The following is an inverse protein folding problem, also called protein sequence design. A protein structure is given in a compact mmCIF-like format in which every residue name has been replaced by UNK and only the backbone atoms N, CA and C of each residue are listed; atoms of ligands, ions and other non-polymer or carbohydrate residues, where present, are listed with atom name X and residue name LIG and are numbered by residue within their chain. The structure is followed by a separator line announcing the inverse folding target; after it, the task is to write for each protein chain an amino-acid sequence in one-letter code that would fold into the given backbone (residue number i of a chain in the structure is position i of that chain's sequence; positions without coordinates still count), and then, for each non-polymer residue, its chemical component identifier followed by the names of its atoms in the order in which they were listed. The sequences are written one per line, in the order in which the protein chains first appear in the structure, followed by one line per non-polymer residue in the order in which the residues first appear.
data_IF_703584204976
#
_entry.id   IF_703584204976
#
_cell.length_a   1.000
_cell.length_b   1.000
_cell.length_c   1.000
_cell.angle_alpha   90.00
_cell.angle_beta   90.00
_cell.angle_gamma   90.00
#
_symmetry.space_group_name_H-M   'P 1'
#
loop_
_entity.id
_entity.type
_entity.pdbx_description
1 polymer ?
#
# COMPACT_ATOMS: atom_id res chain seq x y z
N UNK A 1 -3.51 -19.23 -11.09
CA UNK A 1 -4.97 -18.29 -11.90
C UNK A 1 -4.53 -17.13 -12.24
N UNK A 2 -5.39 -16.83 -13.55
CA UNK A 2 -4.39 -15.88 -14.81
C UNK A 2 -4.36 -14.80 -13.82
N UNK A 3 -3.31 -14.09 -13.67
CA UNK A 3 -3.25 -12.61 -12.90
C UNK A 3 -3.92 -11.89 -14.16
N UNK A 4 -4.67 -10.25 -13.45
CA UNK A 4 -5.74 -9.59 -13.90
C UNK A 4 -4.52 -8.70 -14.85
N UNK A 5 -3.57 -8.02 -14.04
CA UNK A 5 -2.39 -7.31 -14.95
C UNK A 5 -1.32 -8.23 -14.96
N UNK A 6 -0.48 -7.99 -15.92
CA UNK A 6 0.86 -8.29 -15.85
C UNK A 6 1.77 -7.81 -16.58
N UNK A 7 3.34 -7.42 -16.04
CA UNK A 7 4.09 -6.66 -16.18
C UNK A 7 5.35 -7.31 -16.80
N UNK A 8 5.44 -7.19 -18.10
CA UNK A 8 6.59 -8.35 -18.32
C UNK A 8 8.45 -7.50 -18.63
N UNK A 9 9.16 -7.37 -18.09
CA UNK A 9 10.79 -6.49 -18.31
C UNK A 9 10.25 -5.04 -19.09
N UNK A 10 9.66 -4.28 -17.87
CA UNK A 10 9.58 -3.12 -18.26
C UNK A 10 10.03 -2.06 -17.74
N UNK A 11 10.65 -1.60 -18.87
CA UNK A 11 11.56 0.01 -18.82
C UNK A 11 11.09 0.97 -19.24
N UNK A 12 11.62 2.01 -18.38
CA UNK A 12 11.14 3.54 -19.01
C UNK A 12 11.91 4.43 -18.70
N UNK A 13 12.55 4.91 -19.90
CA UNK A 13 13.51 6.26 -19.58
C UNK A 13 12.62 7.52 -20.77
N UNK A 14 12.90 8.14 -19.62
CA UNK A 14 12.24 9.87 -20.11
C UNK A 14 13.65 10.48 -21.21
N UNK A 15 13.06 11.29 -21.95
CA UNK A 15 13.48 12.34 -22.90
C UNK A 15 14.88 13.01 -22.34
N UNK A 16 14.65 12.67 -20.87
CA UNK A 16 15.74 13.73 -20.15
C UNK A 16 16.66 12.79 -19.87
N UNK A 17 16.90 11.54 -20.26
CA UNK A 17 17.65 10.82 -20.05
C UNK A 17 17.24 9.72 -18.54
N UNK A 18 16.46 10.27 -17.76
CA UNK A 18 16.13 9.88 -16.41
C UNK A 18 15.33 8.08 -16.87
N UNK A 19 15.97 7.32 -16.28
CA UNK A 19 15.21 5.53 -16.08
C UNK A 19 15.04 5.75 -14.79
N UNK A 20 13.34 6.10 -15.28
CA UNK A 20 12.00 5.62 -14.06
C UNK A 20 11.79 4.52 -13.69
N UNK A 21 11.92 3.19 -14.71
CA UNK A 21 11.91 2.01 -14.54
C UNK A 21 13.06 0.99 -14.81
N UNK A 22 13.43 -0.09 -14.59
CA UNK A 22 14.01 -1.03 -14.93
C UNK A 22 13.56 -2.45 -15.19
N UNK A 23 13.63 -3.11 -15.95
CA UNK A 23 13.05 -4.52 -15.75
C UNK A 23 12.29 -5.15 -15.07
N UNK A 24 11.36 -4.28 -14.98
CA UNK A 24 9.85 -4.34 -14.00
C UNK A 24 9.01 -5.23 -14.56
N UNK A 25 8.90 -6.63 -13.64
CA UNK A 25 8.29 -7.45 -13.59
C UNK A 25 6.59 -7.68 -12.66
N UNK A 26 5.81 -7.88 -12.79
CA UNK A 26 4.90 -7.89 -12.13
C UNK A 26 3.49 -8.65 -12.40
N UNK A 27 3.22 -9.57 -11.66
CA UNK A 27 1.52 -9.90 -11.72
C UNK A 27 0.54 -9.86 -10.68
N UNK A 28 -0.23 -9.39 -10.84
CA UNK A 28 -1.54 -8.55 -9.86
C UNK A 28 -2.67 -9.23 -10.12
N UNK A 29 -3.33 -10.20 -9.10
CA UNK A 29 -4.15 -11.09 -9.03
C UNK A 29 -5.53 -10.31 -9.33
N UNK A 30 -6.64 -11.51 -9.62
CA UNK A 30 -7.90 -10.56 -9.77
C UNK A 30 -8.74 -10.72 -8.56
N UNK A 31 -9.27 -9.43 -7.96
CA UNK A 31 -10.24 -9.28 -6.69
C UNK A 31 -9.15 -9.57 -5.12
N UNK A 32 -8.20 -8.30 -5.25
CA UNK A 32 -6.69 -7.96 -4.92
C UNK A 32 -6.88 -7.04 -4.25
N UNK A 33 -6.26 -6.64 -2.91
CA UNK A 33 -5.86 -5.40 -3.17
C UNK A 33 -4.15 -5.86 -2.96
N UNK A 34 -3.77 -5.01 -3.90
CA UNK A 34 -2.15 -4.98 -3.89
C UNK A 34 -1.28 -3.61 -3.41
N UNK A 35 -0.64 -3.55 -2.78
CA UNK A 35 0.10 -2.83 -2.33
C UNK A 35 1.07 -2.22 -3.35
N UNK A 36 1.77 -1.14 -3.25
CA UNK A 36 2.80 -1.05 -4.19
C UNK A 36 3.67 0.34 -2.93
N UNK A 37 4.26 -0.60 -2.79
CA UNK A 37 5.46 0.25 -1.58
C UNK A 37 6.90 1.11 -2.00
N UNK A 38 6.89 2.26 -1.70
CA UNK A 38 8.49 2.64 -1.99
C UNK A 38 8.50 3.78 -1.44
N UNK A 39 9.61 4.78 -1.04
CA UNK A 39 10.05 5.88 -1.34
C UNK A 39 9.45 6.76 -2.64
N UNK A 40 9.78 8.03 -2.80
CA UNK A 40 9.00 9.23 -3.40
C UNK A 40 10.39 9.07 -4.55
N UNK A 41 10.30 9.57 -5.78
CA UNK A 41 10.91 8.90 -6.69
C UNK A 41 11.52 7.00 -7.32
N UNK A 42 10.58 6.42 -6.31
CA UNK A 42 11.15 4.98 -7.13
C UNK A 42 10.56 4.37 -7.61
N UNK A 43 9.48 5.00 -8.48
CA UNK A 43 8.96 4.57 -10.22
C UNK A 43 7.51 4.35 -9.40
N UNK A 44 6.77 4.06 -8.70
CA UNK A 44 5.48 3.76 -8.73
C UNK A 44 4.43 4.65 -9.33
N UNK A 45 4.11 5.87 -9.51
CA UNK A 45 3.34 6.56 -10.32
C UNK A 45 3.80 6.22 -11.64
N UNK A 46 5.11 6.48 -11.99
CA UNK A 46 5.25 5.62 -13.45
C UNK A 46 4.94 4.33 -13.94
N UNK A 47 5.19 3.43 -13.05
CA UNK A 47 4.32 2.26 -13.43
C UNK A 47 2.96 2.23 -13.28
N UNK A 48 2.06 2.96 -12.86
CA UNK A 48 0.36 3.41 -12.72
C UNK A 48 0.37 3.82 -14.11
N UNK A 49 1.25 4.90 -14.15
CA UNK A 49 0.75 5.57 -15.49
C UNK A 49 0.96 4.92 -16.86
N UNK A 50 1.81 4.03 -16.94
CA UNK A 50 2.33 3.05 -17.98
C UNK A 50 1.10 1.99 -17.89
N UNK A 51 0.75 1.11 -16.72
CA UNK A 51 -0.19 0.64 -16.95
C UNK A 51 -1.57 0.98 -17.36
N UNK A 52 -2.15 2.25 -16.68
CA UNK A 52 -3.21 3.08 -17.47
C UNK A 52 -3.04 3.64 -18.58
N UNK A 53 -2.14 3.53 -19.85
CA UNK A 53 -1.77 4.27 -21.02
C UNK A 53 -1.37 5.35 -20.90
N UNK A 54 -0.96 6.12 -20.03
CA UNK A 54 -1.05 7.28 -19.59
C UNK A 54 0.29 7.82 -20.04
N UNK A 55 1.63 6.83 -19.67
CA UNK A 55 2.75 6.94 -20.30
C UNK A 55 3.05 5.64 -20.92
N UNK A 56 3.68 6.12 -22.10
CA UNK A 56 4.19 5.15 -22.68
C UNK A 56 5.36 4.40 -22.34
N UNK A 57 5.79 3.51 -22.47
CA UNK A 57 6.84 2.23 -21.76
C UNK A 57 8.02 2.63 -23.03
N UNK A 58 9.52 2.49 -22.38
CA UNK A 58 10.37 2.03 -23.66
C UNK A 58 10.67 0.54 -23.65
N UNK A 59 10.75 -0.28 -23.04
CA UNK A 59 10.83 -1.50 -23.26
C UNK A 59 9.65 -2.90 -22.78
N UNK A 60 9.74 -3.52 -23.22
CA UNK A 60 8.79 -4.86 -22.23
C UNK A 60 7.22 -4.61 -22.66
N UNK A 61 6.67 -5.33 -22.38
CA UNK A 61 5.07 -5.61 -22.25
C UNK A 61 4.01 -5.40 -21.15
N UNK A 62 2.97 -4.87 -21.47
CA UNK A 62 1.94 -4.82 -20.11
C UNK A 62 0.64 -5.35 -21.08
N UNK A 63 -0.37 -6.30 -20.11
CA UNK A 63 -1.58 -6.39 -20.36
C UNK A 63 -2.36 -6.54 -19.27
N UNK A 64 -3.55 -6.10 -19.75
CA UNK A 64 -4.75 -6.46 -18.69
C UNK A 64 -5.93 -7.09 -19.29
N UNK A 65 -6.08 -7.86 -18.15
CA UNK A 65 -7.07 -9.06 -18.55
C UNK A 65 -6.72 -9.77 -19.79
N UNK A 66 -5.44 -10.00 -19.78
CA UNK A 66 -5.03 -10.83 -21.24
C UNK A 66 -4.83 -9.64 -22.72
N UNK A 67 -5.51 -8.65 -22.36
CA UNK A 67 -5.17 -7.44 -23.48
C UNK A 67 -3.81 -6.46 -23.38
N UNK A 68 -3.37 -6.32 -24.79
CA UNK A 68 -2.10 -5.44 -24.17
C UNK A 68 -2.70 -3.95 -24.30
N UNK A 69 -2.09 -3.24 -23.46
CA UNK A 69 -2.43 -1.76 -23.18
C UNK A 69 -2.11 -0.83 -24.29
N UNK A 70 -1.29 -0.85 -25.57
CA UNK A 70 -1.09 -0.13 -26.07
C UNK A 70 -2.09 -0.87 -27.50
N UNK A 71 -2.22 -1.92 -28.01
CA UNK A 71 -2.98 -2.22 -29.00
C UNK A 71 -4.16 -2.62 -28.77
N UNK A 72 -4.80 -2.75 -27.97
CA UNK A 72 -6.54 -3.28 -27.24
C UNK A 72 -6.59 -1.60 -26.06
N UNK A 73 -6.01 -0.59 -26.35
CA UNK A 73 -6.00 0.51 -25.10
C UNK A 73 -7.14 1.10 -24.93
N UNK A 74 -8.43 0.52 -25.51
CA UNK A 74 -9.80 1.45 -25.26
C UNK A 74 -10.37 0.20 -24.64
N UNK A 75 -10.25 -1.24 -25.07
CA UNK A 75 -10.36 -2.30 -23.74
C UNK A 75 -9.64 -2.27 -22.61
N UNK A 76 -8.88 -1.86 -22.32
CA UNK A 76 -7.87 -1.61 -20.84
C UNK A 76 -8.31 -0.93 -20.31
N UNK A 77 -8.55 0.27 -21.15
CA UNK A 77 -8.96 1.70 -20.33
C UNK A 77 -9.71 1.88 -19.49
N UNK A 78 -11.27 1.02 -20.48
CA UNK A 78 -12.37 0.92 -20.06
C UNK A 78 -12.73 -0.48 -18.59
N UNK A 79 -11.35 -0.59 -18.77
CA UNK A 79 -11.65 -1.62 -17.64
C UNK A 79 -10.90 -1.24 -16.20
N UNK A 80 -10.14 0.11 -16.16
CA UNK A 80 -9.46 0.63 -15.35
C UNK A 80 -9.82 2.10 -14.80
N UNK A 81 -10.52 2.07 -13.21
CA UNK A 81 -10.22 3.54 -13.28
C UNK A 81 -9.33 4.00 -12.16
N UNK A 82 -8.87 5.12 -12.38
CA UNK A 82 -7.45 5.59 -11.69
C UNK A 82 -7.91 6.73 -10.76
N UNK A 83 -7.52 7.36 -9.44
CA UNK A 83 -7.69 8.33 -8.80
C UNK A 83 -5.96 8.72 -8.62
N UNK A 84 -6.22 9.79 -8.91
CA UNK A 84 -4.92 10.46 -9.11
C UNK A 84 -4.19 10.92 -8.07
N UNK A 85 -2.90 11.00 -7.01
CA UNK A 85 -2.30 12.08 -6.06
C UNK A 85 -3.14 13.10 -6.07
N UNK A 86 -3.06 13.84 -6.94
CA UNK A 86 -3.69 15.51 -7.21
C UNK A 86 -5.05 15.63 -7.25
N UNK A 87 -5.61 16.74 -6.69
CA UNK A 87 -7.22 16.96 -6.56
C UNK A 87 -7.35 17.42 -7.40
N UNK A 88 -7.32 17.26 -9.13
CA UNK A 88 -7.50 17.89 -10.08
C UNK A 88 -9.29 17.68 -10.52
N UNK A 89 -9.86 18.40 -10.10
CA UNK A 89 -11.57 18.63 -11.20
C UNK A 89 -11.38 20.00 -11.66
N UNK A 90 -13.05 19.60 -12.11
CA UNK A 90 -13.19 21.27 -12.50
C UNK A 90 -14.27 21.52 -11.29
N UNK A 91 -13.90 22.71 -10.77
CA UNK A 91 -13.96 23.17 -9.24
C UNK A 91 -15.44 23.80 -9.58
N UNK A 92 -16.17 24.19 -10.62
CA UNK A 92 -17.10 24.66 -10.92
C UNK A 92 -18.79 24.18 -11.29
N UNK A 93 -18.37 22.76 -11.64
CA UNK A 93 -18.79 21.68 -12.07
C UNK A 93 -19.81 20.81 -10.86
N UNK A 94 -20.90 20.64 -10.88
CA UNK A 94 -21.46 19.76 -9.99
C UNK A 94 -21.19 18.40 -9.33
N UNK A 95 -20.93 18.16 -8.50
CA UNK A 95 -20.94 16.17 -8.33
C UNK A 95 -21.27 15.05 -9.07
N UNK A 96 -22.77 15.59 -9.13
CA UNK A 96 -23.50 14.72 -10.20
C UNK A 96 -23.04 14.85 -11.42
N UNK A 97 -22.91 16.30 -12.13
CA UNK A 97 -22.35 16.47 -13.18
C UNK A 97 -21.07 15.94 -13.90
N UNK A 98 -20.05 16.57 -12.78
CA UNK A 98 -18.63 15.44 -13.41
C UNK A 98 -18.99 13.87 -13.04
N UNK A 99 -19.22 13.23 -12.43
CA UNK A 99 -19.61 12.12 -12.33
C UNK A 99 -20.10 11.11 -13.77
N UNK A 100 -21.41 12.20 -13.96
CA UNK A 100 -22.20 11.66 -14.82
C UNK A 100 -21.60 11.74 -16.47
N UNK A 101 -20.46 13.17 -16.61
CA UNK A 101 -19.33 13.09 -17.34
C UNK A 101 -18.34 12.27 -17.31
N UNK A 102 -17.95 11.97 -16.52
CA UNK A 102 -16.81 10.91 -16.95
C UNK A 102 -17.60 9.73 -17.48
N UNK A 103 -18.25 9.11 -16.90
CA UNK A 103 -19.45 7.72 -17.54
C UNK A 103 -19.22 7.95 -19.02
N UNK A 104 -19.66 9.42 -19.30
CA UNK A 104 -19.65 9.28 -21.11
C UNK A 104 -18.49 9.55 -21.66
N UNK A 105 -17.51 9.45 -21.26
CA UNK A 105 -16.39 9.80 -21.82
C UNK A 105 -15.38 8.18 -21.91
N UNK A 106 -15.85 7.18 -20.99
CA UNK A 106 -15.93 6.22 -21.35
C UNK A 106 -16.74 5.35 -22.19
N UNK A 107 -17.40 5.71 -22.95
CA UNK A 107 -18.87 5.18 -23.79
C UNK A 107 -19.73 4.79 -23.44
N UNK A 108 -20.05 5.05 -22.20
CA UNK A 108 -20.98 3.90 -21.46
C UNK A 108 -22.26 4.67 -21.43
N UNK A 109 -23.22 3.90 -21.77
CA UNK A 109 -24.68 5.12 -21.59
C UNK A 109 -24.75 5.56 -20.43
N UNK A 110 -26.33 6.34 -20.64
CA UNK A 110 -26.35 7.50 -19.05
C UNK A 110 -27.16 6.04 -18.19
N UNK A 111 -26.51 6.36 -17.00
CA UNK A 111 -27.40 5.26 -16.02
C UNK A 111 -27.06 5.83 -14.55
N UNK A 112 -28.12 6.60 -14.02
CA UNK A 112 -28.39 7.98 -13.28
C UNK A 112 -28.35 6.88 -11.95
N UNK A 113 -29.38 5.47 -12.15
CA UNK A 113 -29.13 4.46 -11.18
C UNK A 113 -28.00 4.43 -10.45
N UNK A 114 -26.85 3.75 -11.41
CA UNK A 114 -25.45 3.34 -11.17
C UNK A 114 -25.16 4.95 -10.46
N UNK A 115 -24.91 5.66 -11.05
CA UNK A 115 -24.53 7.20 -10.51
C UNK A 115 -25.04 7.58 -9.40
N UNK A 116 -26.00 7.54 -8.79
CA UNK A 116 -26.91 7.57 -7.34
C UNK A 116 -26.35 6.89 -6.59
N UNK A 117 -26.00 5.40 -6.89
CA UNK A 117 -25.69 4.05 -6.34
C UNK A 117 -23.97 4.57 -5.69
N UNK A 118 -23.28 5.15 -6.60
CA UNK A 118 -21.84 5.34 -6.40
C UNK A 118 -21.85 6.56 -5.21
N UNK A 119 -22.87 7.19 -5.65
CA UNK A 119 -22.42 8.40 -4.56
C UNK A 119 -23.02 8.32 -3.37
N UNK A 120 -24.18 6.93 -3.12
CA UNK A 120 -24.57 6.50 -1.89
C UNK A 120 -23.57 5.91 -0.90
N UNK A 121 -22.93 5.39 -1.94
CA UNK A 121 -21.92 4.48 -1.40
C UNK A 121 -20.76 5.34 -1.12
N UNK A 122 -20.10 6.59 -1.48
CA UNK A 122 -19.37 7.13 -1.43
C UNK A 122 -19.68 8.53 -0.08
N UNK A 123 -21.00 8.67 0.27
CA UNK A 123 -21.54 9.54 1.19
C UNK A 123 -21.94 10.85 0.59
N UNK A 124 -21.80 10.67 -0.89
CA UNK A 124 -21.81 11.89 -1.19
C UNK A 124 -23.09 12.70 -1.50
N UNK A 125 -24.16 12.06 -1.99
CA UNK A 125 -25.66 11.84 -2.04
C UNK A 125 -26.08 13.15 -1.75
N UNK A 126 -26.24 13.44 -0.55
CA UNK A 126 -26.75 14.91 0.16
C UNK A 126 -25.95 15.94 -0.83
N UNK A 127 -25.05 15.60 -1.03
CA UNK A 127 -24.18 17.01 -1.97
C UNK A 127 -23.91 16.45 -3.39
N UNK A 128 -24.86 15.93 -4.24
CA UNK A 128 -24.71 15.90 -5.54
C UNK A 128 -24.62 17.60 -6.39
N UNK A 129 -25.82 17.97 -5.66
CA UNK A 129 -25.96 19.33 -6.21
C UNK A 129 -24.83 20.32 -6.08
N UNK A 130 -23.89 19.73 -5.05
CA UNK A 130 -23.16 21.11 -4.57
C UNK A 130 -21.91 21.25 -5.50
N UNK A 131 -21.40 22.44 -5.57
CA UNK A 131 -20.22 22.37 -6.82
C UNK A 131 -19.41 22.05 -6.19
N UNK A 132 -17.90 21.42 -6.54
CA UNK A 132 -16.95 20.60 -6.25
C UNK A 132 -15.78 21.69 -5.45
N UNK A 133 -15.95 23.17 -5.94
CA UNK A 133 -14.90 23.85 -5.38
C UNK A 133 -15.67 24.08 -4.02
N UNK A 134 -17.09 23.95 -3.41
CA UNK A 134 -17.61 24.13 -1.98
C UNK A 134 -17.54 22.98 -0.77
N UNK A 135 -16.60 21.73 -1.42
CA UNK A 135 -16.46 20.66 -0.66
C UNK A 135 -14.86 20.67 -0.13
N UNK A 136 -15.10 20.14 1.33
CA UNK A 136 -13.74 19.61 1.65
C UNK A 136 -13.07 18.96 0.65
N UNK A 137 -11.85 18.25 1.46
CA UNK A 137 -10.61 18.04 0.98
C UNK A 137 -10.68 16.20 0.86
N UNK A 138 -11.40 15.99 1.82
CA UNK A 138 -11.90 14.71 2.18
C UNK A 138 -13.20 14.10 0.89
N UNK A 139 -14.20 15.30 0.53
CA UNK A 139 -15.58 15.30 0.16
C UNK A 139 -14.96 15.31 -1.27
N UNK A 140 -13.63 15.90 -1.71
CA UNK A 140 -13.39 16.27 -3.41
C UNK A 140 -12.58 14.52 -3.71
N UNK A 141 -11.87 14.13 -2.43
CA UNK A 141 -11.21 12.63 -3.06
C UNK A 141 -12.26 11.94 -3.52
N UNK A 142 -13.50 11.90 -2.68
CA UNK A 142 -14.62 10.98 -2.74
C UNK A 142 -14.98 11.29 -4.12
N UNK A 143 -15.35 12.16 -4.53
CA UNK A 143 -15.48 12.88 -5.68
C UNK A 143 -14.59 12.27 -6.72
N UNK A 144 -13.29 12.03 -6.70
CA UNK A 144 -12.26 11.44 -7.40
C UNK A 144 -12.35 10.18 -7.48
N UNK A 145 -12.71 9.57 -6.62
CA UNK A 145 -13.23 8.13 -6.37
C UNK A 145 -14.57 7.59 -7.38
N UNK A 146 -15.58 8.48 -6.88
CA UNK A 146 -17.03 8.51 -7.82
C UNK A 146 -16.42 8.62 -9.33
N UNK A 147 -15.97 9.58 -9.55
CA UNK A 147 -15.48 9.45 -11.14
C UNK A 147 -14.88 8.32 -11.91
N UNK A 148 -13.80 7.58 -11.40
CA UNK A 148 -13.15 6.35 -11.42
C UNK A 148 -14.00 5.97 -11.51
N UNK A 149 -14.84 5.24 -10.91
CA UNK A 149 -16.13 4.15 -10.65
C UNK A 149 -16.98 4.42 -11.67
N UNK A 150 -17.36 5.66 -12.56
CA UNK A 150 -18.30 5.98 -12.76
C UNK A 150 -18.58 5.22 -14.07
N UNK A 151 -17.54 4.22 -14.65
CA UNK A 151 -17.61 3.48 -15.63
C UNK A 151 -17.83 2.11 -15.71
N UNK A 152 -17.94 1.65 -14.49
CA UNK A 152 -17.69 0.14 -13.94
C UNK A 152 -16.39 -0.46 -13.98
N UNK A 153 -15.80 0.14 -13.72
CA UNK A 153 -13.88 -0.79 -13.92
C UNK A 153 -13.78 -1.98 -13.05
N UNK A 154 -12.74 -2.63 -13.59
CA UNK A 154 -12.69 -4.04 -12.55
C UNK A 154 -11.63 -3.98 -11.96
N UNK A 155 -10.56 -2.67 -12.23
CA UNK A 155 -9.65 -2.26 -11.38
C UNK A 155 -9.43 -0.79 -11.17
N UNK A 156 -9.09 -0.52 -10.08
CA UNK A 156 -9.10 0.44 -9.41
C UNK A 156 -7.87 0.91 -8.93
N UNK A 157 -7.04 1.70 -9.62
CA UNK A 157 -5.54 2.40 -9.07
C UNK A 157 -5.87 3.77 -8.16
N UNK A 158 -5.36 3.69 -7.04
CA UNK A 158 -5.42 5.03 -6.21
C UNK A 158 -3.51 4.90 -5.69
N UNK A 159 -3.62 6.27 -6.55
CA UNK A 159 -2.33 6.88 -5.99
C UNK A 159 -2.14 7.64 -5.08
N UNK A 160 -1.37 7.56 -4.00
CA UNK A 160 -1.45 7.57 -2.77
C UNK A 160 -2.18 8.06 -2.25
N UNK A 161 -3.51 8.02 -1.92
CA UNK A 161 -5.23 7.57 -1.62
C UNK A 161 -5.31 8.92 -0.28
N UNK A 162 -4.12 8.53 0.74
CA UNK A 162 -4.70 9.51 2.13
C UNK A 162 -3.21 10.55 2.00
N UNK A 163 -2.82 10.77 1.14
CA UNK A 163 -1.74 11.85 1.26
C UNK A 163 -2.19 13.21 1.61
N UNK A 164 -1.63 13.89 2.61
CA UNK A 164 -2.27 14.91 3.44
C UNK A 164 -3.52 15.19 3.77
N UNK A 165 -4.47 13.57 4.27
CA UNK A 165 -5.53 13.65 5.22
C UNK A 165 -5.61 13.22 6.35
N UNK A 166 -6.27 13.49 6.99
CA UNK A 166 -6.32 13.40 8.72
C UNK A 166 -6.47 11.74 8.93
N UNK A 167 -6.23 11.10 10.31
CA UNK A 167 -6.69 9.56 10.81
C UNK A 167 -8.09 9.49 10.56
N UNK A 168 -9.30 10.53 10.57
CA UNK A 168 -10.92 9.95 10.33
C UNK A 168 -10.86 9.26 9.21
N UNK A 169 -10.74 10.76 7.98
CA UNK A 169 -10.86 10.68 7.01
C UNK A 169 -10.13 9.32 6.12
N UNK A 170 -9.23 9.05 6.74
CA UNK A 170 -8.04 7.56 6.47
C UNK A 170 -8.88 6.44 6.67
N UNK A 171 -9.73 6.13 7.68
CA UNK A 171 -9.83 5.13 7.85
C UNK A 171 -11.79 5.22 7.34
N UNK A 172 -11.96 6.27 6.97
CA UNK A 172 -13.96 5.98 6.08
C UNK A 172 -13.33 5.83 4.42
N UNK A 173 -12.42 6.31 4.34
CA UNK A 173 -11.37 5.86 2.54
C UNK A 173 -10.86 4.29 2.64
N UNK A 174 -10.43 3.97 3.70
CA UNK A 174 -9.73 1.94 4.10
C UNK A 174 -11.40 1.70 3.87
N UNK A 175 -12.89 1.76 4.56
CA UNK A 175 -14.15 1.12 4.53
C UNK A 175 -14.91 1.29 2.99
N UNK A 176 -14.66 2.13 2.65
CA UNK A 176 -14.51 2.57 0.91
C UNK A 176 -14.15 1.28 -0.05
N UNK A 177 -12.55 0.90 0.63
CA UNK A 177 -11.71 0.63 -0.30
C UNK A 177 -12.37 -0.88 0.05
N UNK A 178 -12.32 -1.55 1.18
CA UNK A 178 -12.68 -2.68 1.40
C UNK A 178 -14.10 -3.10 1.14
N UNK A 179 -15.05 -2.35 0.76
CA UNK A 179 -16.23 -2.58 0.04
C UNK A 179 -16.50 -2.58 -1.45
N UNK A 180 -15.74 -1.63 -2.35
CA UNK A 180 -15.09 -2.30 -3.21
C UNK A 180 -14.34 -3.48 -3.57
N UNK A 181 -13.53 -3.82 -3.03
CA UNK A 181 -13.01 -4.72 -2.80
C UNK A 181 -14.23 -6.14 -2.51
N UNK A 182 -15.06 -6.24 -2.06
CA UNK A 182 -15.58 -7.39 -1.62
C UNK A 182 -16.77 -7.26 -2.86
N UNK A 183 -17.36 -6.25 -3.45
CA UNK A 183 -17.65 -6.19 -4.87
C UNK A 183 -17.20 -6.98 -6.08
N UNK A 184 -15.67 -7.45 -5.38
CA UNK A 184 -14.53 -7.99 -6.85
C UNK A 184 -14.07 -7.11 -7.92
N UNK A 185 -13.87 -6.10 -7.13
CA UNK A 185 -13.10 -4.73 -7.99
C UNK A 185 -11.67 -5.05 -7.41
N UNK A 186 -10.34 -5.19 -8.44
CA UNK A 186 -8.97 -5.56 -8.10
C UNK A 186 -8.80 -4.26 -7.19
N UNK A 187 -7.81 -4.03 -6.46
CA UNK A 187 -7.33 -2.31 -6.29
C UNK A 187 -5.85 -2.37 -6.03
N UNK A 188 -5.26 -1.60 -6.57
CA UNK A 188 -3.63 -1.35 -6.69
C UNK A 188 -3.75 0.26 -6.03
N UNK A 189 -2.82 0.11 -5.00
CA UNK A 189 -2.65 1.51 -4.19
C UNK A 189 -1.21 1.53 -4.07
N UNK A 190 -0.76 2.48 -3.86
CA UNK A 190 0.58 3.16 -3.93
C UNK A 190 0.73 3.76 -2.66
N UNK A 191 1.13 3.61 -1.92
CA UNK A 191 1.91 4.26 -0.56
C UNK A 191 3.36 4.49 -0.50
N UNK A 192 4.05 5.36 0.51
CA UNK A 192 4.98 5.69 1.73
C UNK A 192 4.57 5.42 2.90
N UNK A 193 3.45 5.33 3.25
CA UNK A 193 3.16 4.53 4.22
C UNK A 193 2.89 3.29 4.55
N UNK A 194 3.70 2.71 5.44
CA UNK A 194 3.86 1.22 5.42
C UNK A 194 2.50 0.27 6.09
N UNK A 195 2.22 1.52 7.34
CA UNK A 195 1.16 1.33 8.50
C UNK A 195 -0.20 1.24 7.37
N UNK A 196 -0.57 1.39 6.45
CA UNK A 196 -1.64 1.72 5.25
C UNK A 196 -1.30 0.08 4.31
N UNK A 197 -0.20 -0.23 4.01
CA UNK A 197 0.02 -1.23 3.34
C UNK A 197 -0.85 -2.62 4.37
N UNK A 198 0.02 -2.54 5.09
CA UNK A 198 0.16 -3.44 6.21
C UNK A 198 -1.49 -3.49 6.74
N UNK A 199 -2.11 -2.46 7.09
CA UNK A 199 -3.76 -2.83 7.07
C UNK A 199 -4.31 -3.09 6.55
N UNK A 200 -4.27 -3.08 5.00
CA UNK A 200 -5.13 -2.69 3.73
C UNK A 200 -4.94 -3.99 2.66
N UNK A 201 -3.85 -4.48 2.39
CA UNK A 201 -2.84 -5.70 1.67
C UNK A 201 -3.24 -6.49 2.00
N UNK A 202 -3.60 -7.32 1.12
CA UNK A 202 -3.39 -8.80 0.64
C UNK A 202 -2.00 -9.40 0.30
N UNK A 203 -1.70 -8.62 -0.42
CA UNK A 203 -0.11 -8.86 -1.47
C UNK A 203 0.76 -7.83 -1.01
N UNK A 204 2.30 -7.42 -1.44
CA UNK A 204 2.82 -6.10 -1.19
C UNK A 204 3.73 -6.03 -1.86
N UNK A 205 4.01 -5.35 -2.72
CA UNK A 205 5.00 -5.12 -3.65
C UNK A 205 6.33 -3.46 -3.31
N UNK A 206 7.75 -4.00 -3.17
CA UNK A 206 8.54 -3.45 -2.79
C UNK A 206 8.94 -2.75 -3.67
N UNK A 207 8.90 -1.05 -3.85
CA UNK A 207 9.70 -0.83 -5.12
C UNK A 207 10.50 0.43 -4.94
N UNK A 208 11.84 -0.13 -4.90
CA UNK A 208 12.89 1.21 -5.06
C UNK A 208 13.62 0.91 -6.43
N UNK A 209 14.46 2.59 -6.43
CA UNK A 209 15.06 2.77 -8.04
C UNK A 209 14.30 2.05 -8.97
N UNK A 210 13.82 2.71 -8.93
CA UNK A 210 12.92 2.13 -10.53
C UNK A 210 12.75 0.33 -10.30
N UNK A 211 12.98 0.11 -9.67
CA UNK A 211 12.85 -1.84 -10.08
C UNK A 211 11.67 -2.32 -8.72
N UNK A 212 11.16 -3.30 -8.54
CA UNK A 212 10.56 -4.54 -7.75
C UNK A 212 11.14 -5.01 -7.34
N UNK A 213 11.61 -4.73 -5.53
CA UNK A 213 12.67 -5.40 -4.72
C UNK A 213 12.39 -6.87 -4.82
N UNK A 214 10.75 -6.79 -4.07
CA UNK A 214 10.30 -7.98 -3.76
C UNK A 214 8.27 -8.01 -3.94
N UNK A 215 7.85 -9.03 -4.13
CA UNK A 215 6.29 -9.07 -3.95
C UNK A 215 6.00 -10.51 -3.36
N UNK A 216 5.51 -10.16 -2.07
CA UNK A 216 4.61 -11.47 -1.53
C UNK A 216 3.55 -10.83 -1.06
N UNK A 217 2.69 -12.57 -0.20
CA UNK A 217 1.45 -12.66 0.25
C UNK A 217 2.39 -11.50 1.79
N UNK A 218 0.82 -10.54 2.51
CA UNK A 218 1.42 -9.44 3.37
C UNK A 218 1.79 -10.81 4.42
N UNK A 219 0.83 -11.92 4.72
CA UNK A 219 0.89 -12.73 5.97
C UNK A 219 2.57 -13.80 6.13
N UNK A 220 2.46 -13.85 4.79
CA UNK A 220 3.98 -14.24 4.20
C UNK A 220 5.25 -13.64 4.39
N UNK A 221 4.95 -11.90 3.96
CA UNK A 221 5.93 -11.38 4.49
C UNK A 221 6.00 -11.23 6.01
N UNK A 222 5.16 -10.87 6.62
CA UNK A 222 4.95 -10.81 7.96
C UNK A 222 5.72 -11.99 9.02
N UNK A 223 5.55 -13.52 8.40
CA UNK A 223 5.71 -14.47 8.86
C UNK A 223 7.40 -14.93 8.69
N UNK A 224 8.05 -14.62 7.47
CA UNK A 224 8.93 -14.85 6.83
C UNK A 224 10.24 -13.39 7.50
N UNK A 225 9.74 -12.48 7.39
CA UNK A 225 10.52 -11.30 7.79
C UNK A 225 10.43 -10.52 9.20
N UNK A 226 9.54 -11.15 10.00
CA UNK A 226 9.04 -10.14 11.04
C UNK A 226 9.55 -11.76 12.16
N UNK A 227 10.69 -10.37 12.95
CA UNK A 227 11.41 -10.74 14.34
C UNK A 227 10.27 -10.45 15.42
N UNK A 228 10.47 -11.64 16.41
CA UNK A 228 9.22 -11.32 17.60
C UNK A 228 10.44 -10.01 18.33
N UNK A 229 10.34 -9.27 19.03
CA UNK A 229 11.02 -9.09 20.29
C UNK A 229 10.01 -9.03 21.66
N UNK A 230 10.95 -9.55 22.25
CA UNK A 230 10.52 -9.43 23.49
C UNK A 230 11.42 -8.22 24.44
N UNK A 231 9.88 -7.53 25.27
CA UNK A 231 10.79 -6.57 25.59
C UNK A 231 10.87 -6.63 27.36
N UNK A 232 11.54 -6.61 28.08
CA UNK A 232 11.60 -6.69 29.51
C UNK A 232 11.81 -5.42 30.23
N UNK A 233 10.42 -5.61 30.88
CA UNK A 233 10.65 -3.88 31.68
C UNK A 233 11.18 -3.97 33.05
N UNK A 234 12.46 -3.27 33.07
CA UNK A 234 13.06 -3.81 34.37
C UNK A 234 12.62 -2.95 35.69
N UNK A 235 12.84 -4.18 36.92
CA UNK A 235 12.19 -2.99 37.92
C UNK A 235 13.69 -2.51 38.50
N UNK A 236 15.05 -2.36 38.21
CA UNK A 236 16.02 -1.31 38.43
C UNK A 236 16.65 -1.08 37.00
N UNK A 237 17.07 0.07 36.94
CA UNK A 237 18.03 0.55 35.83
C UNK A 237 19.12 -0.29 35.77
N UNK A 238 19.66 -0.36 34.08
CA UNK A 238 21.29 -1.25 34.19
C UNK A 238 21.82 0.00 33.63
N UNK A 239 23.10 -0.02 34.01
CA UNK A 239 23.96 0.89 33.45
C UNK A 239 24.60 0.11 31.97
N UNK A 240 24.98 -1.16 32.31
CA UNK A 240 25.29 -2.36 31.34
C UNK A 240 25.00 -3.60 31.54
N UNK A 241 24.64 -4.16 30.28
CA UNK A 241 24.28 -5.82 30.50
C UNK A 241 25.53 -6.72 30.92
N UNK A 242 25.18 -7.45 31.85
CA UNK A 242 26.66 -8.22 32.34
C UNK A 242 26.86 -9.38 31.19
N UNK A 243 28.05 -9.60 31.19
CA UNK A 243 28.76 -10.39 30.16
C UNK A 243 28.01 -11.97 30.41
N UNK A 244 27.36 -12.18 31.70
CA UNK A 244 26.63 -13.66 31.41
C UNK A 244 25.52 -13.80 30.18
N UNK A 245 24.88 -12.59 29.86
CA UNK A 245 23.88 -12.68 29.12
C UNK A 245 24.16 -11.64 27.23
N UNK A 246 25.65 -11.92 27.61
CA UNK A 246 26.05 -11.57 25.92
C UNK A 246 25.73 -13.21 24.87
N UNK A 247 25.38 -13.96 25.39
CA UNK A 247 24.80 -15.22 24.50
C UNK A 247 23.75 -14.94 23.57
N UNK A 248 22.97 -13.81 24.27
CA UNK A 248 21.57 -13.98 24.30
C UNK A 248 21.23 -12.88 23.14
N UNK A 249 22.07 -12.10 22.75
CA UNK A 249 22.29 -10.87 21.80
C UNK A 249 21.30 -9.94 21.71
N UNK A 250 21.30 -9.54 22.97
CA UNK A 250 20.43 -8.99 24.00
C UNK A 250 20.44 -7.17 23.62
N UNK A 251 19.59 -6.25 23.67
CA UNK A 251 19.84 -4.79 23.84
C UNK A 251 19.36 -3.86 24.42
N UNK A 252 20.38 -2.88 25.16
CA UNK A 252 19.78 -2.24 26.87
C UNK A 252 19.25 -1.06 25.93
N UNK A 253 18.20 -0.68 26.05
CA UNK A 253 17.62 0.54 26.11
C UNK A 253 18.21 1.45 26.58
N UNK A 254 18.04 2.50 25.82
CA UNK A 254 19.09 3.71 25.96
C UNK A 254 19.21 4.58 27.54
N UNK A 255 17.78 4.54 28.46
CA UNK A 255 17.50 4.93 29.22
C UNK A 255 17.48 3.96 30.31
N UNK A 256 18.29 2.54 30.03
CA UNK A 256 18.40 1.33 30.73
C UNK A 256 17.59 0.75 31.58
N UNK A 257 16.14 0.87 31.46
CA UNK A 257 15.19 0.49 31.73
C UNK A 257 14.68 -0.71 31.41
N UNK A 258 14.95 -1.29 29.86
CA UNK A 258 14.31 -2.45 29.06
C UNK A 258 15.46 -2.79 28.70
N UNK A 259 15.40 -4.17 28.21
CA UNK A 259 16.25 -5.07 27.51
C UNK A 259 14.99 -5.99 26.69
N UNK A 260 16.08 -5.46 25.88
CA UNK A 260 15.34 -5.78 24.26
C UNK A 260 15.59 -6.95 24.05
N UNK A 261 14.78 -8.93 23.39
CA UNK A 261 15.51 -9.40 22.88
C UNK A 261 14.60 -9.35 21.89
N UNK A 262 16.00 -9.65 20.50
CA UNK A 262 14.85 -9.97 19.13
C UNK A 262 15.48 -11.71 18.66
N UNK A 263 14.06 -12.49 18.80
CA UNK A 263 13.91 -13.85 18.04
C UNK A 263 13.08 -14.03 17.18
N UNK A 264 13.78 -15.56 16.36
CA UNK A 264 13.02 -15.77 15.36
C UNK A 264 11.96 -16.43 15.55
N UNK A 265 10.86 -16.67 14.79
CA UNK A 265 9.88 -17.36 15.47
C UNK A 265 9.47 -18.63 14.24
N UNK A 266 10.69 -18.73 13.45
CA UNK A 266 10.89 -20.20 12.54
C UNK A 266 11.90 -21.12 13.72
N UNK A 267 12.53 -20.54 14.43
CA UNK A 267 13.66 -21.50 15.33
C UNK A 267 12.60 -22.55 16.04
N UNK A 268 13.02 -23.61 15.72
CA UNK A 268 12.47 -24.82 16.82
C UNK A 268 12.51 -24.33 18.33
N UNK A 269 13.60 -23.64 18.80
CA UNK A 269 13.65 -22.88 20.31
C UNK A 269 13.40 -21.58 19.81
N UNK A 270 12.78 -20.75 20.72
CA UNK A 270 12.67 -18.86 20.50
C UNK A 270 13.87 -18.25 21.63
N UNK A 271 14.66 -19.20 22.54
CA UNK A 271 15.71 -18.98 23.34
C UNK A 271 14.91 -18.48 24.87
N UNK A 272 13.54 -17.92 24.93
CA UNK A 272 13.10 -17.29 26.26
C UNK A 272 13.06 -17.83 27.03
N UNK A 273 12.56 -19.42 26.87
CA UNK A 273 13.21 -19.66 28.35
C UNK A 273 14.59 -19.55 29.03
N UNK A 274 15.28 -20.07 28.28
CA UNK A 274 16.80 -20.06 28.58
C UNK A 274 17.37 -18.46 28.89
N UNK A 275 16.99 -17.71 27.90
CA UNK A 275 16.97 -16.17 28.65
C UNK A 275 16.18 -16.10 30.10
N UNK A 276 15.27 -16.04 30.02
CA UNK A 276 14.93 -16.26 31.32
C UNK A 276 15.09 -16.41 32.70
N UNK A 277 15.85 -18.05 32.72
CA UNK A 277 16.67 -18.60 33.45
C UNK A 277 17.79 -17.83 33.90
N UNK A 278 18.27 -17.33 33.01
CA UNK A 278 19.69 -16.63 32.66
C UNK A 278 19.94 -14.96 33.22
N UNK A 279 18.73 -14.42 33.14
CA UNK A 279 17.97 -13.13 33.99
C UNK A 279 18.00 -13.39 35.09
N UNK A 280 17.40 -14.36 35.97
CA UNK A 280 17.02 -14.60 37.43
C UNK A 280 18.14 -15.26 37.86
N UNK A 281 19.12 -16.36 36.96
CA UNK A 281 21.12 -16.29 37.68
C UNK A 281 21.59 -14.84 37.95
N UNK A 282 21.70 -13.94 36.96
CA UNK A 282 21.70 -12.75 36.85
C UNK A 282 21.35 -11.63 37.85
N UNK A 283 20.81 -12.08 39.06
CA UNK A 283 20.00 -11.46 39.18
C UNK A 283 18.93 -10.31 38.95
N UNK A 284 18.52 -10.53 37.60
CA UNK A 284 17.39 -8.92 36.96
C UNK A 284 16.42 -9.21 37.14
N UNK A 285 15.62 -8.43 37.92
CA UNK A 285 13.92 -8.84 38.11
C UNK A 285 13.39 -7.83 36.94
N UNK A 286 12.61 -8.15 36.03
CA UNK A 286 11.40 -7.21 35.61
C UNK A 286 10.61 -7.01 36.05
N UNK A 287 9.25 -5.97 35.92
CA UNK A 287 7.93 -5.34 36.67
C UNK A 287 6.92 -6.37 36.17
N UNK A 288 7.52 -6.24 34.07
CA UNK A 288 6.43 -6.89 33.08
C UNK A 288 7.23 -7.18 31.92
N UNK A 289 6.46 -7.70 31.20
CA UNK A 289 6.87 -8.21 29.87
C UNK A 289 5.88 -7.91 28.55
N UNK A 290 6.46 -8.02 27.84
CA UNK A 290 5.83 -8.51 26.60
C UNK A 290 6.33 -8.52 25.05
N UNK A 291 5.50 -8.86 24.37
CA UNK A 291 6.35 -9.48 22.95
C UNK A 291 5.36 -8.56 21.98
N UNK A 292 6.04 -8.16 21.11
CA UNK A 292 6.15 -7.05 19.85
C UNK A 292 6.64 -7.91 18.62
N UNK A 293 6.17 -7.80 17.53
CA UNK A 293 6.29 -8.64 16.25
C UNK A 293 7.00 -7.16 15.41
N UNK A 294 7.78 -7.48 14.61
CA UNK A 294 8.72 -6.21 13.84
C UNK A 294 7.33 -5.97 12.69
N UNK A 295 7.53 -4.16 12.85
CA UNK A 295 6.40 -3.74 11.69
C UNK A 295 6.60 -4.36 10.31
N UNK A 296 6.41 -3.97 9.46
CA UNK A 296 6.58 -4.23 7.68
C UNK A 296 7.63 -2.82 7.65
N UNK A 297 7.23 -1.84 8.60
CA UNK A 297 8.45 -0.55 8.56
C UNK A 297 9.95 -1.00 8.59
N UNK A 298 10.36 -1.92 9.73
CA UNK A 298 11.34 -2.41 10.23
C UNK A 298 11.56 -3.47 9.15
N UNK A 299 11.11 -4.35 8.31
CA UNK A 299 11.32 -4.81 7.26
C UNK A 299 11.56 -3.91 6.24
N UNK A 300 10.85 -3.41 5.63
CA UNK A 300 11.41 -2.50 4.77
C UNK A 300 12.31 -1.78 4.59
N UNK A 301 13.10 -1.42 5.85
CA UNK A 301 14.42 -0.68 6.21
C UNK A 301 15.63 -1.67 6.09
N UNK A 302 14.83 -2.96 6.60
CA UNK A 302 15.95 -4.45 6.21
C UNK A 302 16.50 -4.01 4.98
N UNK A 303 15.47 -3.87 4.33
CA UNK A 303 15.45 -4.63 2.66
C UNK A 303 15.71 -3.66 1.87
N UNK A 304 15.81 -2.30 2.02
CA UNK A 304 16.24 -1.22 1.21
C UNK A 304 17.88 -0.95 1.56
N UNK A 305 18.48 -2.02 2.89
CA UNK A 305 19.73 -1.70 3.46
C UNK A 305 20.41 -2.77 3.15
N UNK A 306 20.14 -4.11 3.06
CA UNK A 306 20.66 -5.15 2.36
C UNK A 306 21.19 -4.97 0.82
N UNK A 307 20.42 -3.69 0.12
CA UNK A 307 20.83 -3.28 -1.68
C UNK A 307 21.38 -2.03 -1.85
N UNK A 308 21.50 -1.92 -0.54
CA UNK A 308 22.69 -0.32 -0.88
C UNK A 308 24.40 -1.05 -0.79
#
# INVERSE_FOLDING_TARGET
MQPIISVSNVSKTYASGLRALERVNLDIRRGEIFALLGPNGAGKTTLISIICGIVTLTEGTVSVAGYDIGRDYRVTRSMIGLVPQELTTDAFETVWATVSFSRGLFGKPRNPDYVAKVLKELSLWDRKDSKIMTLSGGMKRRVLIAKALSHEPQILFLDEPTAGVDVELRKDMWDIVRALRAEGVTIILTTHYIEEAEEMADRIGVMHGGKIILVEDKAELMHKLGKKQLTLHLQKRLDALPDALAAHRLTLAADGNEIIYTYDTQGERTGITALLKDLNLAGIRFRDLHTTQSSLEDIFVGLVRQRQ
#
